data_IF_569650485852
#
_entry.id   IF_569650485852
#
_cell.length_a   1.000
_cell.length_b   1.000
_cell.length_c   1.000
_cell.angle_alpha   90.00
_cell.angle_beta   90.00
_cell.angle_gamma   90.00
#
_symmetry.space_group_name_H-M   'P 1'
#
loop_
_entity.id
_entity.type
_entity.pdbx_description
1 polymer ?
#
# COMPACT_ATOMS: atom_id res chain seq x y z
N UNK A 1 32.47 33.49 43.62
CA UNK A 1 33.48 32.34 42.48
C UNK A 1 33.33 30.99 43.64
N UNK A 2 32.77 30.01 43.06
CA UNK A 2 33.48 28.61 42.70
C UNK A 2 32.86 27.96 41.52
N UNK A 3 33.43 27.08 40.80
CA UNK A 3 33.45 26.05 39.60
C UNK A 3 32.64 25.24 39.89
N UNK A 4 31.97 24.39 39.56
CA UNK A 4 31.81 22.98 39.32
C UNK A 4 31.46 22.74 38.30
N UNK A 5 32.21 21.79 37.05
CA UNK A 5 31.59 21.13 35.82
C UNK A 5 31.44 20.15 36.66
N UNK A 6 30.29 19.35 36.18
CA UNK A 6 30.18 17.58 35.47
C UNK A 6 29.59 17.66 34.55
N UNK A 7 30.66 16.78 33.58
CA UNK A 7 30.40 15.92 32.14
C UNK A 7 29.78 14.77 32.90
N UNK A 8 28.15 14.42 32.33
CA UNK A 8 28.26 12.95 32.33
C UNK A 8 27.95 12.50 30.56
N UNK A 9 28.85 11.79 30.51
CA UNK A 9 28.97 11.31 29.42
C UNK A 9 28.26 9.73 29.42
N UNK A 10 27.24 9.02 29.03
CA UNK A 10 26.36 7.98 28.93
C UNK A 10 26.50 6.98 27.86
N UNK A 11 27.13 6.71 27.01
CA UNK A 11 27.40 5.61 26.01
C UNK A 11 26.31 4.72 26.58
N UNK A 12 25.15 4.42 25.88
CA UNK A 12 24.17 3.00 25.75
C UNK A 12 24.20 2.86 24.29
N UNK A 13 25.30 1.96 24.32
CA UNK A 13 24.97 0.59 23.45
C UNK A 13 23.72 0.20 23.32
N UNK A 14 22.57 -0.03 22.42
CA UNK A 14 21.38 -1.07 22.51
C UNK A 14 21.77 -1.58 21.23
N UNK A 15 21.48 -2.39 20.86
CA UNK A 15 21.13 -3.30 20.01
C UNK A 15 19.64 -3.31 19.47
N UNK A 16 19.12 -3.07 18.10
CA UNK A 16 18.16 -3.56 17.37
C UNK A 16 17.63 -4.76 17.91
N UNK A 17 16.57 -4.79 18.21
CA UNK A 17 15.55 -6.15 18.47
C UNK A 17 14.40 -6.33 17.33
N UNK A 18 14.78 -6.84 16.15
CA UNK A 18 13.44 -7.04 15.24
C UNK A 18 12.52 -7.91 15.92
N UNK A 19 11.11 -7.32 15.50
CA UNK A 19 9.79 -8.27 15.92
C UNK A 19 9.28 -8.76 14.64
N UNK A 20 9.42 -9.97 14.56
CA UNK A 20 9.38 -10.88 13.01
C UNK A 20 8.34 -11.59 13.50
N UNK A 21 6.72 -11.29 12.81
CA UNK A 21 5.65 -11.77 13.02
C UNK A 21 5.80 -12.53 11.25
N UNK A 22 6.05 -14.18 11.86
CA UNK A 22 6.04 -15.20 11.01
C UNK A 22 4.81 -15.90 11.02
N UNK A 23 3.62 -16.18 10.60
CA UNK A 23 3.27 -17.58 10.78
C UNK A 23 3.67 -18.63 10.44
N UNK A 24 3.72 -19.62 10.46
CA UNK A 24 4.24 -20.98 10.16
C UNK A 24 3.24 -21.90 10.10
N UNK A 25 3.19 -21.84 8.48
CA UNK A 25 2.87 -23.20 8.09
C UNK A 25 4.01 -23.78 6.49
N UNK A 26 4.30 -24.88 6.78
CA UNK A 26 5.55 -25.87 5.94
C UNK A 26 4.52 -26.14 4.63
N UNK A 27 5.21 -25.81 3.40
CA UNK A 27 5.53 -26.37 2.41
C UNK A 27 6.73 -25.79 1.13
N UNK A 28 7.81 -26.13 0.95
CA UNK A 28 9.10 -26.32 0.51
C UNK A 28 8.24 -25.90 -0.96
N UNK A 29 8.04 -24.70 -1.50
CA UNK A 29 8.59 -23.66 -2.39
C UNK A 29 8.73 -22.33 -1.75
N UNK A 30 9.76 -21.76 -1.89
CA UNK A 30 9.78 -20.04 -1.84
C UNK A 30 8.62 -19.00 -2.51
N UNK A 31 7.89 -18.90 -1.60
CA UNK A 31 6.64 -17.76 -2.14
C UNK A 31 6.93 -17.13 -1.90
N UNK A 32 6.75 -16.03 -2.99
CA UNK A 32 7.19 -14.77 -2.61
C UNK A 32 6.47 -13.99 -2.28
N UNK A 33 7.12 -13.76 -0.82
CA UNK A 33 6.63 -12.95 0.70
C UNK A 33 6.69 -11.09 -0.09
N UNK A 34 5.85 -10.59 -0.07
CA UNK A 34 5.71 -9.17 -0.21
C UNK A 34 5.98 -8.64 1.72
N UNK A 35 6.32 -8.30 2.43
CA UNK A 35 6.80 -7.96 3.76
C UNK A 35 6.28 -6.49 3.40
N UNK A 36 5.76 -5.84 4.28
CA UNK A 36 5.63 -4.56 4.67
C UNK A 36 6.82 -4.11 5.83
N UNK A 37 7.71 -3.18 6.02
CA UNK A 37 8.36 -2.80 6.99
C UNK A 37 8.24 -1.41 7.46
N UNK A 38 8.01 -1.24 8.58
CA UNK A 38 8.23 0.19 8.80
C UNK A 38 9.26 0.75 9.67
N UNK A 39 10.02 1.53 9.60
CA UNK A 39 11.60 2.43 10.32
C UNK A 39 11.58 3.71 10.39
N UNK A 40 11.17 3.60 12.08
CA UNK A 40 11.02 5.20 12.40
C UNK A 40 12.53 5.24 13.37
N UNK A 41 12.78 6.24 13.29
CA UNK A 41 13.96 7.14 14.43
C UNK A 41 13.53 8.67 14.44
N UNK A 42 14.66 8.82 15.35
CA UNK A 42 14.58 10.65 15.60
C UNK A 42 13.74 12.01 14.86
N UNK A 43 14.66 11.03 13.40
CA UNK A 43 14.68 12.01 12.26
C UNK A 43 14.21 11.46 11.02
N UNK A 44 13.40 10.63 11.12
CA UNK A 44 12.99 9.68 10.17
C UNK A 44 12.01 9.00 10.18
N UNK A 45 10.59 8.46 9.22
CA UNK A 45 9.26 7.35 9.31
C UNK A 45 9.70 7.08 7.91
N UNK A 46 9.66 5.74 7.91
CA UNK A 46 9.80 5.30 6.29
C UNK A 46 8.62 3.95 6.57
N UNK A 47 7.84 4.17 5.86
CA UNK A 47 6.73 2.30 5.29
C UNK A 47 7.76 1.99 3.86
N UNK A 48 7.56 0.75 3.74
CA UNK A 48 8.55 -0.20 2.32
C UNK A 48 7.42 -1.31 2.54
N UNK A 49 7.63 -1.48 0.89
CA UNK A 49 6.60 -3.03 0.68
C UNK A 49 8.18 -3.24 -0.38
N UNK A 50 7.94 -4.55 0.40
CA UNK A 50 9.44 -5.24 0.40
C UNK A 50 9.03 -6.77 -0.91
N UNK A 51 9.53 -6.90 -2.15
CA UNK A 51 9.51 -8.16 -2.86
C UNK A 51 10.40 -8.91 -2.20
N UNK A 52 9.94 -9.97 -1.40
CA UNK A 52 11.28 -10.81 -0.80
C UNK A 52 11.32 -12.27 -2.02
N UNK A 53 11.85 -12.49 -3.11
CA UNK A 53 12.16 -13.39 -4.03
C UNK A 53 13.91 -13.94 -4.22
N UNK A 54 13.75 -15.46 -3.64
CA UNK A 54 15.04 -15.50 -3.74
C UNK A 54 16.27 -15.24 -3.21
N UNK A 55 15.84 -14.83 -1.82
CA UNK A 55 16.82 -14.30 -1.38
C UNK A 55 17.45 -12.81 -1.82
N UNK A 56 16.96 -12.43 -2.71
CA UNK A 56 16.82 -11.01 -2.73
C UNK A 56 15.40 -10.17 -2.65
N UNK A 57 15.89 -8.64 -1.85
CA UNK A 57 14.81 -7.91 -1.47
C UNK A 57 14.99 -6.93 -2.09
N UNK A 58 13.85 -6.47 -3.39
CA UNK A 58 13.51 -5.68 -3.63
C UNK A 58 12.55 -4.54 -3.42
N UNK A 59 12.93 -3.29 -3.40
CA UNK A 59 11.74 -1.92 -2.73
C UNK A 59 10.91 -2.26 -3.81
N UNK A 60 9.43 -2.10 -3.22
CA UNK A 60 8.49 -1.82 -4.80
C UNK A 60 7.74 -0.21 -4.24
N UNK A 61 7.80 -0.16 -3.26
CA UNK A 61 7.45 1.30 -2.95
C UNK A 61 7.79 1.70 -1.56
N UNK A 62 8.28 3.23 -1.37
CA UNK A 62 8.74 3.45 -0.09
C UNK A 62 7.47 4.51 -0.09
N UNK A 63 7.41 4.85 1.26
CA UNK A 63 6.01 6.37 1.77
C UNK A 63 6.92 6.35 2.95
N UNK A 64 6.69 8.26 3.42
CA UNK A 64 7.09 8.71 4.73
C UNK A 64 6.04 8.68 5.54
N UNK A 65 6.28 8.31 6.71
CA UNK A 65 5.65 8.04 7.82
C UNK A 65 4.83 8.71 8.69
N UNK A 66 5.93 9.88 8.55
CA UNK A 66 5.75 11.02 9.67
C UNK A 66 4.52 11.72 9.64
N UNK A 67 3.64 11.85 8.84
CA UNK A 67 2.30 12.62 8.97
C UNK A 67 1.08 11.32 9.18
N UNK A 68 1.70 10.18 9.45
CA UNK A 68 1.09 9.06 9.81
C UNK A 68 0.23 8.31 8.57
N UNK A 69 1.25 8.55 7.44
CA UNK A 69 0.62 7.90 6.56
C UNK A 69 1.09 6.41 6.33
N UNK A 70 0.43 5.10 6.08
CA UNK A 70 0.93 4.08 6.00
C UNK A 70 0.63 3.13 4.82
N UNK A 71 1.74 1.86 4.78
CA UNK A 71 1.03 1.11 4.06
C UNK A 71 0.22 -0.46 4.75
N UNK A 72 -0.56 -0.50 4.21
CA UNK A 72 -1.72 -1.55 4.89
C UNK A 72 -2.09 -2.78 3.22
N UNK A 73 -1.74 -4.03 4.48
CA UNK A 73 -2.15 -5.35 4.12
C UNK A 73 -3.77 -5.10 3.64
N UNK A 74 -4.58 -5.44 2.39
CA UNK A 74 -6.13 -5.14 2.92
C UNK A 74 -6.33 -6.80 2.81
N UNK A 75 -5.89 -7.99 1.51
CA UNK A 75 -6.30 -9.55 1.48
C UNK A 75 -5.77 -9.96 0.02
N UNK A 76 -5.21 -11.10 0.30
CA UNK A 76 -5.24 -12.11 -1.28
C UNK A 76 -6.40 -12.27 -1.89
N UNK A 77 -6.40 -11.94 -2.88
CA UNK A 77 -7.44 -11.88 -3.99
C UNK A 77 -7.41 -13.04 -4.93
N UNK A 78 -8.08 -13.63 -5.56
CA UNK A 78 -7.70 -15.03 -6.87
C UNK A 78 -8.10 -13.88 -8.04
N UNK A 79 -7.12 -13.81 -9.08
CA UNK A 79 -7.42 -13.02 -10.84
C UNK A 79 -8.20 -14.02 -10.97
N UNK A 80 -8.89 -13.69 -12.86
CA UNK A 80 -9.67 -13.52 -13.18
C UNK A 80 -9.73 -15.18 -13.87
N UNK A 81 -8.50 -15.98 -13.63
CA UNK A 81 -7.99 -17.23 -14.00
C UNK A 81 -7.98 -18.29 -13.05
N UNK A 82 -8.68 -18.11 -12.01
CA UNK A 82 -8.39 -18.77 -10.49
C UNK A 82 -7.26 -18.95 -9.63
N UNK A 83 -6.28 -18.98 -10.96
CA UNK A 83 -4.54 -19.40 -10.63
C UNK A 83 -3.73 -18.52 -9.95
N UNK A 84 -4.22 -17.41 -10.36
CA UNK A 84 -3.77 -15.91 -10.23
C UNK A 84 -3.83 -15.49 -8.77
N UNK A 85 -2.76 -15.67 -7.93
CA UNK A 85 -2.71 -15.02 -6.58
C UNK A 85 -2.79 -13.49 -6.61
N UNK A 86 -3.24 -12.68 -6.10
CA UNK A 86 -3.00 -11.14 -6.50
C UNK A 86 -2.73 -10.77 -4.85
N UNK A 87 -2.15 -10.16 -4.59
CA UNK A 87 -2.14 -8.91 -3.20
C UNK A 87 -2.66 -7.79 -3.21
N UNK A 88 -3.09 -7.45 -2.18
CA UNK A 88 -4.13 -6.18 -2.31
C UNK A 88 -3.27 -4.93 -1.28
N UNK A 89 -2.79 -4.02 -1.21
CA UNK A 89 -2.55 -3.38 -0.33
C UNK A 89 -3.03 -1.83 -0.58
N UNK A 90 -3.95 -1.11 0.70
CA UNK A 90 -4.10 -0.10 0.76
C UNK A 90 -2.63 0.90 0.79
N UNK A 91 -2.17 2.11 0.43
CA UNK A 91 -1.71 3.08 0.84
C UNK A 91 -2.55 4.31 1.22
N UNK A 92 -2.42 4.35 2.31
CA UNK A 92 -2.95 5.57 3.14
C UNK A 92 -2.01 6.98 3.27
N UNK A 93 -2.64 8.02 3.02
CA UNK A 93 -2.17 9.23 2.72
C UNK A 93 -2.74 10.05 4.13
N UNK A 94 -2.59 10.14 4.63
CA UNK A 94 -2.77 11.10 6.18
C UNK A 94 -3.35 12.83 5.62
N UNK A 95 -2.56 13.32 5.09
CA UNK A 95 -2.63 14.58 4.70
C UNK A 95 -4.54 14.53 3.78
N UNK A 96 -4.54 14.23 3.02
CA UNK A 96 -5.87 13.64 2.31
C UNK A 96 -6.95 12.84 2.16
N UNK A 97 -7.05 11.95 3.55
CA UNK A 97 -7.85 11.08 4.03
C UNK A 97 -8.16 9.94 3.45
N UNK A 98 -7.55 9.34 2.62
CA UNK A 98 -7.72 8.95 1.33
C UNK A 98 -6.61 7.36 0.76
N UNK A 99 -6.98 6.61 -0.01
CA UNK A 99 -6.08 5.75 -0.09
C UNK A 99 -5.89 5.41 -2.04
N UNK A 100 -4.60 5.01 -2.11
CA UNK A 100 -4.11 4.48 -3.19
C UNK A 100 -4.27 3.37 -2.97
N UNK A 101 -4.14 2.53 -4.08
CA UNK A 101 -4.80 1.02 -4.14
C UNK A 101 -3.63 -0.02 -5.02
N UNK A 102 -2.75 -0.78 -4.32
CA UNK A 102 -1.89 -1.33 -4.72
C UNK A 102 -2.32 -2.69 -5.08
N UNK A 103 -1.57 -3.42 -6.47
CA UNK A 103 -2.40 -4.79 -6.91
C UNK A 103 -0.98 -5.78 -7.43
N UNK A 104 -0.65 -6.69 -6.32
CA UNK A 104 0.89 -7.53 -6.85
C UNK A 104 0.45 -8.67 -7.52
N UNK A 105 0.49 -8.90 -8.55
CA UNK A 105 0.22 -10.27 -9.48
C UNK A 105 1.42 -11.27 -8.98
N UNK A 106 1.61 -12.02 -7.87
CA UNK A 106 2.45 -13.13 -7.60
C UNK A 106 2.87 -14.11 -8.81
N UNK A 107 1.92 -14.13 -9.92
CA UNK A 107 2.46 -15.30 -10.28
C UNK A 107 3.76 -14.12 -11.62
N UNK A 108 2.85 -13.12 -11.92
CA UNK A 108 4.15 -11.96 -13.39
C UNK A 108 4.70 -12.05 -12.43
N UNK A 109 4.74 -11.84 -11.26
CA UNK A 109 5.48 -10.83 -10.22
C UNK A 109 5.52 -9.46 -10.84
N UNK A 110 4.18 -8.73 -10.82
CA UNK A 110 4.02 -7.35 -11.57
C UNK A 110 3.56 -6.58 -10.36
N UNK A 111 3.84 -5.29 -10.22
CA UNK A 111 2.73 -4.82 -9.29
C UNK A 111 2.36 -3.39 -9.66
N UNK A 112 0.79 -3.46 -9.37
CA UNK A 112 -0.04 -2.41 -10.10
C UNK A 112 -0.69 -1.33 -9.14
N UNK A 113 -0.88 -0.24 -9.40
CA UNK A 113 -0.85 1.62 -8.40
C UNK A 113 -1.76 2.28 -8.91
N UNK A 114 -3.24 2.21 -8.36
CA UNK A 114 -3.99 3.63 -9.12
C UNK A 114 -3.23 4.80 -8.56
N UNK A 115 -2.74 5.75 -9.64
CA UNK A 115 -1.79 6.69 -8.84
C UNK A 115 -2.45 7.83 -8.35
N UNK A 116 -4.00 8.14 -8.34
CA UNK A 116 -5.06 8.72 -7.36
C UNK A 116 -5.26 8.47 -6.03
N UNK A 117 -5.44 9.41 -5.44
CA UNK A 117 -5.55 9.04 -3.93
C UNK A 117 -7.14 9.06 -3.62
N UNK A 118 -7.97 8.33 -3.62
CA UNK A 118 -8.92 8.00 -3.31
C UNK A 118 -10.03 8.15 -2.10
N UNK A 119 -10.94 8.60 -1.20
CA UNK A 119 -11.52 8.70 0.22
C UNK A 119 -13.00 8.76 -0.68
N UNK A 120 -13.74 7.64 0.31
CA UNK A 120 -15.02 7.25 0.72
C UNK A 120 -15.21 6.10 -0.77
N UNK A 121 -13.92 5.19 -1.19
CA UNK A 121 -14.54 4.36 -2.17
C UNK A 121 -13.49 2.79 -1.63
N UNK A 122 -14.23 2.22 -2.10
CA UNK A 122 -13.44 0.85 -2.20
C UNK A 122 -13.33 0.02 -3.70
N UNK A 123 -12.02 -0.72 -3.58
CA UNK A 123 -12.08 -1.56 -4.73
C UNK A 123 -13.30 -2.83 -5.36
N UNK A 124 -13.48 -2.80 -6.31
CA UNK A 124 -14.52 -3.59 -6.84
C UNK A 124 -13.40 -4.46 -8.24
N UNK A 125 -13.00 -5.66 -6.95
CA UNK A 125 -11.73 -6.66 -7.22
C UNK A 125 -12.45 -7.53 -8.48
N UNK A 126 -13.73 -7.54 -8.95
CA UNK A 126 -14.11 -8.92 -10.08
C UNK A 126 -13.55 -7.70 -11.04
N UNK A 127 -13.72 -6.54 -11.03
CA UNK A 127 -13.85 -5.32 -12.39
C UNK A 127 -11.73 -5.44 -12.62
N UNK A 128 -11.17 -5.57 -11.73
CA UNK A 128 -9.31 -5.84 -12.17
C UNK A 128 -9.14 -6.20 -13.29
N UNK A 129 -8.84 -5.46 -14.20
CA UNK A 129 -7.92 -6.05 -15.47
C UNK A 129 -6.74 -5.64 -15.80
N UNK A 130 -5.95 -6.24 -15.56
CA UNK A 130 -4.58 -6.23 -15.60
C UNK A 130 -4.25 -5.97 -17.15
N UNK A 131 -4.77 -6.28 -18.33
CA UNK A 131 -4.25 -6.13 -19.76
C UNK A 131 -4.81 -4.72 -19.89
N UNK A 132 -6.16 -4.49 -19.79
CA UNK A 132 -6.32 -2.82 -19.52
C UNK A 132 -5.78 -2.27 -18.53
N UNK A 133 -5.31 -2.37 -17.61
CA UNK A 133 -4.88 -2.05 -16.58
C UNK A 133 -6.15 -0.66 -15.92
N UNK A 134 -7.01 -1.19 -15.83
CA UNK A 134 -7.88 -1.10 -15.07
C UNK A 134 -8.69 -1.71 -13.51
N UNK A 135 -9.09 -0.42 -13.19
CA UNK A 135 -10.18 -0.92 -12.00
C UNK A 135 -11.21 0.02 -11.81
N UNK A 136 -12.70 -1.01 -11.50
CA UNK A 136 -13.70 -0.10 -10.42
C UNK A 136 -13.71 0.23 -9.02
N UNK A 137 -13.59 1.84 -8.68
CA UNK A 137 -13.91 1.68 -7.44
C UNK A 137 -15.36 1.69 -7.24
N UNK A 138 -15.74 1.51 -6.23
CA UNK A 138 -17.50 1.59 -6.01
C UNK A 138 -17.16 2.82 -4.43
N UNK A 139 -18.23 3.43 -4.45
CA UNK A 139 -18.59 4.75 -3.23
C UNK A 139 -19.23 4.13 -2.31
N UNK A 140 -18.71 3.81 -0.77
CA UNK A 140 -19.01 3.84 0.12
C UNK A 140 -20.17 4.04 0.64
N UNK A 141 -20.51 5.26 0.30
CA UNK A 141 -21.58 5.73 0.90
C UNK A 141 -22.68 5.53 0.21
N UNK A 142 -23.78 5.78 0.94
CA UNK A 142 -25.14 5.73 0.69
C UNK A 142 -25.83 6.57 -0.69
N UNK A 143 -24.93 6.85 -1.22
CA UNK A 143 -25.56 7.52 -2.46
C UNK A 143 -26.00 7.25 -3.38
N UNK A 144 -27.32 7.71 -3.62
CA UNK A 144 -28.29 6.93 -5.00
C UNK A 144 -28.26 8.04 -6.01
N UNK A 145 -26.97 8.28 -6.46
CA UNK A 145 -26.35 9.13 -7.40
C UNK A 145 -26.99 8.46 -8.80
N UNK A 146 -27.62 9.24 -10.03
CA UNK A 146 -27.89 8.47 -11.11
C UNK A 146 -26.61 7.38 -12.17
N UNK A 147 -27.35 6.00 -12.12
CA UNK A 147 -27.10 4.72 -12.42
C UNK A 147 -25.59 5.24 -13.20
N UNK A 148 -25.81 6.09 -14.09
CA UNK A 148 -24.96 6.41 -15.33
C UNK A 148 -23.38 7.36 -15.10
N UNK A 149 -23.17 7.49 -14.12
CA UNK A 149 -22.03 8.26 -13.18
C UNK A 149 -20.84 7.98 -13.18
N UNK A 150 -19.95 7.29 -14.44
CA UNK A 150 -18.54 7.06 -13.97
C UNK A 150 -17.97 7.68 -14.14
N UNK A 151 -16.84 7.85 -13.22
CA UNK A 151 -15.99 9.12 -13.44
C UNK A 151 -15.04 8.22 -13.98
N UNK A 152 -14.14 8.61 -14.84
CA UNK A 152 -12.88 8.25 -15.44
C UNK A 152 -11.86 8.85 -15.23
N UNK A 153 -10.79 8.69 -14.83
CA UNK A 153 -9.63 8.81 -13.98
C UNK A 153 -8.53 8.44 -14.62
N UNK A 154 -7.40 9.11 -15.51
CA UNK A 154 -6.00 8.85 -16.32
C UNK A 154 -5.18 8.31 -14.95
N UNK A 155 -4.09 8.80 -15.63
CA UNK A 155 -2.73 8.12 -14.92
C UNK A 155 -2.26 9.31 -14.37
N UNK A 156 -3.08 10.12 -14.01
CA UNK A 156 -2.11 11.50 -13.37
C UNK A 156 -2.06 11.08 -11.53
N UNK A 157 -1.88 11.72 -10.53
CA UNK A 157 -1.63 11.67 -9.31
C UNK A 157 -3.12 13.08 -9.20
N UNK A 158 -3.85 12.54 -8.41
CA UNK A 158 -4.74 13.78 -7.91
C UNK A 158 -5.67 12.73 -6.56
N UNK A 159 -6.84 13.60 -6.38
CA UNK A 159 -7.69 13.41 -4.69
C UNK A 159 -8.53 13.14 -5.00
N UNK A 160 -9.63 12.09 -5.09
CA UNK A 160 -10.85 11.90 -5.73
C UNK A 160 -11.82 11.45 -4.16
N UNK A 161 -12.99 12.42 -4.32
CA UNK A 161 -13.75 11.74 -2.95
C UNK A 161 -15.26 11.35 -4.07
N UNK A 162 -15.40 9.80 -3.93
CA UNK A 162 -16.68 9.23 -4.52
C UNK A 162 -17.90 10.15 -3.49
N UNK A 163 -17.75 9.79 -1.97
CA UNK A 163 -19.03 10.39 -1.15
C UNK A 163 -19.82 11.08 -1.40
N UNK A 164 -19.70 12.13 -2.38
CA UNK A 164 -20.72 12.58 -2.82
C UNK A 164 -21.27 13.51 -4.19
N UNK A 165 -20.49 12.13 -4.99
CA UNK A 165 -20.82 12.90 -6.89
C UNK A 165 -20.79 11.47 -7.47
N UNK A 166 -20.47 10.73 -7.14
CA UNK A 166 -20.12 9.58 -7.91
C UNK A 166 -20.16 8.05 -7.78
N UNK A 167 -21.26 7.51 -8.80
CA UNK A 167 -21.15 5.70 -8.23
C UNK A 167 -20.11 4.92 -8.26
N UNK A 168 -19.71 4.94 -9.03
CA UNK A 168 -18.25 4.52 -9.57
C UNK A 168 -17.45 5.40 -10.21
N UNK A 169 -15.82 5.09 -9.64
CA UNK A 169 -14.54 5.63 -10.18
C UNK A 169 -13.60 3.94 -11.00
N UNK A 170 -13.77 4.85 -12.29
CA UNK A 170 -12.59 3.88 -13.14
C UNK A 170 -11.63 4.64 -13.21
N UNK A 171 -10.50 4.41 -12.37
CA UNK A 171 -9.19 4.49 -12.41
C UNK A 171 -8.40 3.52 -13.49
N UNK A 172 -7.16 4.33 -14.21
CA UNK A 172 -6.30 3.58 -14.93
C UNK A 172 -4.94 3.35 -13.74
N UNK A 173 -4.44 2.14 -13.87
CA UNK A 173 -3.47 1.45 -12.85
C UNK A 173 -2.13 1.90 -13.35
N UNK A 174 -1.25 2.37 -13.34
CA UNK A 174 0.26 2.51 -13.19
C UNK A 174 1.20 1.25 -13.00
N UNK A 175 2.18 0.09 -13.58
CA UNK A 175 2.74 -0.25 -13.76
C UNK A 175 3.64 0.21 -12.80
N UNK A 176 4.43 -0.32 -11.44
CA UNK A 176 5.83 -0.40 -10.71
C UNK A 176 6.57 -0.95 -10.74
N UNK A 177 6.24 -2.06 -10.77
CA UNK A 177 7.17 -3.09 -11.00
C UNK A 177 6.77 -4.32 -11.92
#
# INVERSE_FOLDING_TARGET
MKKMLLFFASYILLSCSQSYYSDTFKNNIRQDSLIITEMENDTCCMNRLILSHNGQNNVLLELHCEDGSSIDFVKNIRGKKRQEKIGVYAIYNAAADGNSFLFFNYLTQRAYITPACFSDCVPEYTSLDFKKRNIILRNTNSFTGSLNDTLKIGEKPEYVVCGKKFQFVKAIMKIIY
#
